data_IF_298241259373
#
_entry.id   IF_298241259373
#
_cell.length_a   1.000
_cell.length_b   1.000
_cell.length_c   1.000
_cell.angle_alpha   90.00
_cell.angle_beta   90.00
_cell.angle_gamma   90.00
#
_symmetry.space_group_name_H-M   'P 1'
#
loop_
_entity.id
_entity.type
_entity.pdbx_description
1 polymer ?
#
# COMPACT_ATOMS: atom_id res chain seq x y z
N UNK A 1 3.51 17.19 24.12
CA UNK A 1 2.53 16.49 23.08
C UNK A 1 1.59 15.81 23.84
N UNK A 2 0.24 15.69 23.38
CA UNK A 2 -1.19 15.56 23.76
C UNK A 2 -0.64 13.85 23.76
N UNK A 3 -0.64 12.86 24.42
CA UNK A 3 -1.12 11.48 23.93
C UNK A 3 -2.43 11.05 23.50
N UNK A 4 -2.47 10.44 22.45
CA UNK A 4 -3.85 10.18 22.45
C UNK A 4 -4.09 8.63 22.86
N UNK A 5 -5.23 8.30 23.93
CA UNK A 5 -5.42 7.12 23.82
C UNK A 5 -5.56 6.12 22.80
N UNK A 6 -5.35 5.06 23.14
CA UNK A 6 -5.41 3.55 22.15
C UNK A 6 -6.85 3.21 21.53
N UNK A 7 -7.57 3.55 22.66
CA UNK A 7 -9.12 3.63 22.21
C UNK A 7 -9.74 4.34 21.21
N UNK A 8 -9.16 5.38 21.38
CA UNK A 8 -9.33 6.76 20.28
C UNK A 8 -8.28 6.46 19.09
N UNK A 9 -7.26 5.87 19.17
CA UNK A 9 -6.68 5.21 17.62
C UNK A 9 -7.43 4.33 17.18
N UNK A 10 -8.34 3.34 17.88
CA UNK A 10 -9.33 2.05 17.30
C UNK A 10 -10.11 2.38 17.04
N UNK A 11 -10.89 3.47 17.64
CA UNK A 11 -12.29 4.36 16.94
C UNK A 11 -11.95 5.00 15.77
N UNK A 12 -10.43 5.58 15.56
CA UNK A 12 -10.89 6.40 13.97
C UNK A 12 -9.98 5.45 13.60
N UNK A 13 -9.11 4.01 13.84
CA UNK A 13 -9.17 3.21 12.35
C UNK A 13 -10.68 2.53 11.93
N UNK A 14 -11.20 1.70 13.04
CA UNK A 14 -12.64 1.47 12.56
C UNK A 14 -13.14 1.90 11.86
N UNK A 15 -13.31 3.24 12.34
CA UNK A 15 -14.12 4.53 11.41
C UNK A 15 -13.81 4.78 9.94
N UNK A 16 -12.27 4.56 9.76
CA UNK A 16 -11.74 4.23 8.54
C UNK A 16 -11.97 3.07 7.22
N UNK A 17 -12.13 1.54 8.34
CA UNK A 17 -12.43 0.70 7.39
C UNK A 17 -14.02 1.26 7.14
N UNK A 18 -15.15 1.58 8.23
CA UNK A 18 -16.06 1.75 7.73
C UNK A 18 -16.38 3.01 6.68
N UNK A 19 -15.50 3.43 6.31
CA UNK A 19 -15.29 4.67 5.35
C UNK A 19 -15.96 5.96 5.55
N UNK A 20 -15.96 6.20 6.89
CA UNK A 20 -17.16 7.07 7.56
C UNK A 20 -15.95 8.47 8.03
N UNK A 21 -15.21 8.66 6.81
CA UNK A 21 -13.76 9.13 6.96
C UNK A 21 -14.68 11.13 7.93
N UNK A 22 -15.29 11.20 7.39
CA UNK A 22 -15.63 12.63 8.17
C UNK A 22 -15.74 12.47 9.26
N UNK A 23 -16.23 11.75 9.74
CA UNK A 23 -16.39 11.43 11.76
C UNK A 23 -15.05 11.27 12.15
N UNK A 24 -13.91 10.32 11.42
CA UNK A 24 -12.86 10.00 11.68
C UNK A 24 -12.14 11.26 11.61
N UNK A 25 -12.28 11.92 10.58
CA UNK A 25 -11.63 13.92 10.72
C UNK A 25 -12.27 14.72 11.85
N UNK A 26 -13.00 14.63 12.38
CA UNK A 26 -14.07 15.28 13.52
C UNK A 26 -13.37 14.59 14.78
N UNK A 27 -12.51 13.92 15.06
CA UNK A 27 -11.73 13.46 15.84
C UNK A 27 -10.69 13.83 16.17
N UNK A 28 -9.78 13.47 15.09
CA UNK A 28 -8.62 13.93 14.59
C UNK A 28 -8.58 15.32 14.88
N UNK A 29 -9.59 16.19 14.37
CA UNK A 29 -9.24 17.62 14.19
C UNK A 29 -9.44 18.17 15.80
N UNK A 30 -10.42 17.24 16.99
CA UNK A 30 -10.31 17.51 18.16
C UNK A 30 -9.03 17.35 18.48
N UNK A 31 -8.13 16.82 18.21
CA UNK A 31 -6.86 16.37 19.25
C UNK A 31 -6.00 17.33 18.38
N UNK A 32 -5.90 17.77 17.04
CA UNK A 32 -5.56 19.08 16.58
C UNK A 32 -5.71 20.43 17.34
N UNK A 33 -6.68 20.58 17.57
CA UNK A 33 -7.17 21.63 18.49
C UNK A 33 -6.30 21.86 19.63
N UNK A 34 -6.22 20.81 20.24
CA UNK A 34 -5.39 21.08 21.63
C UNK A 34 -3.91 21.00 21.48
N UNK A 35 -3.54 19.95 20.50
CA UNK A 35 -1.92 20.22 20.41
C UNK A 35 -2.21 19.97 18.53
N UNK A 36 -1.79 21.17 18.16
CA UNK A 36 -1.46 21.52 16.62
C UNK A 36 -0.40 20.45 15.98
N UNK A 37 0.49 20.48 16.76
CA UNK A 37 1.63 19.82 16.00
C UNK A 37 1.57 18.29 16.84
N UNK A 38 0.51 17.61 16.93
CA UNK A 38 0.27 15.89 17.10
C UNK A 38 0.84 15.27 16.05
N UNK A 39 2.06 14.71 16.03
CA UNK A 39 2.18 13.95 15.09
C UNK A 39 1.38 12.92 14.70
N UNK A 40 0.72 11.92 15.52
CA UNK A 40 0.13 10.68 15.10
C UNK A 40 -1.35 11.23 14.66
N UNK A 41 -1.41 12.75 15.20
CA UNK A 41 -3.13 13.00 14.47
C UNK A 41 -2.61 13.64 12.90
N UNK A 42 -1.63 14.39 12.89
CA UNK A 42 -1.18 14.59 11.78
C UNK A 42 -1.42 13.70 10.61
N UNK A 43 -0.61 12.61 10.94
CA UNK A 43 -0.86 11.17 10.06
C UNK A 43 -1.79 10.91 10.05
N UNK A 44 -3.30 10.14 10.46
CA UNK A 44 -4.19 10.15 10.60
C UNK A 44 -4.81 10.80 9.36
N UNK A 45 -4.85 12.05 9.98
CA UNK A 45 -5.25 13.46 9.03
C UNK A 45 -4.86 12.86 7.23
N UNK A 46 -3.70 12.53 7.06
CA UNK A 46 -2.51 12.21 6.07
C UNK A 46 -2.92 10.93 5.70
N UNK A 47 -3.68 9.96 6.10
CA UNK A 47 -4.13 8.78 5.55
C UNK A 47 -5.59 9.02 5.39
N UNK A 48 -6.15 9.58 6.14
CA UNK A 48 -7.50 9.71 5.45
C UNK A 48 -7.60 10.24 4.16
N UNK A 49 -7.22 11.43 4.32
CA UNK A 49 -7.20 12.72 3.17
C UNK A 49 -6.98 11.62 1.64
N UNK A 50 -5.78 10.41 1.90
CA UNK A 50 -5.07 9.73 0.93
C UNK A 50 -6.01 8.94 0.32
N UNK A 51 -7.17 7.76 1.28
CA UNK A 51 -8.18 6.66 1.34
C UNK A 51 -8.84 8.14 0.78
N UNK A 52 -9.36 9.12 0.75
CA UNK A 52 -10.44 9.84 0.56
C UNK A 52 -9.97 10.68 -1.06
N UNK A 53 -8.80 10.34 -1.86
CA UNK A 53 -8.59 10.68 -2.70
C UNK A 53 -8.00 11.88 -2.75
N UNK A 54 -8.76 12.78 -1.53
CA UNK A 54 -7.98 14.07 -1.42
C UNK A 54 -6.50 14.67 -1.50
N UNK A 55 -5.60 14.14 -2.80
CA UNK A 55 -4.31 13.95 -2.46
C UNK A 55 -3.48 15.55 -2.51
N UNK A 56 -4.10 16.49 -2.55
CA UNK A 56 -3.29 17.27 -1.92
C UNK A 56 -3.50 18.01 -0.83
N UNK A 57 -4.34 17.50 -0.24
CA UNK A 57 -4.11 17.72 1.34
C UNK A 57 -3.68 16.65 1.87
N UNK A 58 -3.58 15.22 1.72
CA UNK A 58 -2.80 14.44 2.14
C UNK A 58 -1.24 15.10 1.78
N UNK A 59 -1.06 14.99 0.71
CA UNK A 59 0.57 15.96 0.50
C UNK A 59 0.76 16.90 1.39
N UNK A 60 -0.04 18.22 1.93
CA UNK A 60 0.03 19.21 2.71
C UNK A 60 0.35 18.78 4.26
N UNK A 61 -0.57 17.85 4.62
CA UNK A 61 -0.21 16.99 6.13
C UNK A 61 1.42 16.20 6.28
N UNK A 62 1.38 15.47 5.24
CA UNK A 62 2.95 14.87 5.28
C UNK A 62 3.75 16.23 5.09
N UNK A 63 4.00 17.08 4.37
CA UNK A 63 4.88 17.85 4.19
C UNK A 63 5.01 19.03 5.35
N UNK A 64 4.10 19.23 6.13
CA UNK A 64 4.04 19.72 7.48
C UNK A 64 4.42 18.65 8.36
N UNK A 65 3.96 17.64 8.32
CA UNK A 65 5.22 16.74 9.06
C UNK A 65 6.44 16.48 9.14
N UNK A 66 7.00 16.38 7.81
CA UNK A 66 7.96 16.50 7.08
C UNK A 66 9.02 17.52 7.53
N UNK A 67 8.80 18.99 7.71
CA UNK A 67 9.24 19.10 7.42
C UNK A 67 10.06 19.90 9.47
N UNK A 68 8.81 19.44 10.88
CA UNK A 68 8.81 19.52 11.55
C UNK A 68 10.04 18.17 12.27
N UNK A 69 10.12 16.88 11.23
CA UNK A 69 10.93 15.69 11.83
C UNK A 69 12.24 15.86 11.01
N UNK A 70 12.49 17.21 9.82
CA UNK A 70 13.56 17.43 9.34
C UNK A 70 13.45 15.89 7.89
N UNK A 71 12.28 15.45 7.88
CA UNK A 71 12.33 14.43 6.71
C UNK A 71 12.74 13.40 7.75
N UNK A 72 12.54 12.85 8.45
CA UNK A 72 13.43 11.95 9.16
C UNK A 72 11.93 11.02 10.39
N UNK A 73 11.15 11.00 9.29
CA UNK A 73 9.80 10.17 9.83
C UNK A 73 9.84 8.78 8.59
N UNK A 74 9.69 7.38 9.26
CA UNK A 74 9.56 6.56 8.12
C UNK A 74 8.24 6.58 7.55
N UNK A 75 7.03 6.48 8.63
CA UNK A 75 5.60 6.78 7.98
C UNK A 75 5.62 8.00 7.12
N UNK A 76 5.67 8.70 7.50
CA UNK A 76 5.58 10.19 6.95
C UNK A 76 6.67 10.45 5.27
N UNK A 77 7.39 9.97 5.21
CA UNK A 77 8.24 9.16 3.65
C UNK A 77 7.42 8.12 3.34
N UNK A 78 7.01 7.17 3.83
CA UNK A 78 6.44 6.27 3.28
C UNK A 78 4.96 6.66 2.39
N UNK A 79 4.06 7.74 3.11
CA UNK A 79 2.90 8.22 2.71
C UNK A 79 3.54 9.37 1.65
N UNK A 80 4.37 9.88 2.07
CA UNK A 80 5.00 10.72 0.80
C UNK A 80 5.17 10.25 -0.29
N UNK A 81 5.49 8.83 -0.38
CA UNK A 81 6.24 7.86 -1.40
C UNK A 81 4.99 7.52 -2.06
N UNK A 82 3.70 7.19 -1.73
CA UNK A 82 2.57 6.67 -2.06
C UNK A 82 2.23 8.08 -3.14
N UNK A 83 2.11 9.29 -2.09
CA UNK A 83 1.39 10.17 -2.79
C UNK A 83 2.41 10.41 -4.04
N UNK A 84 3.72 9.85 -4.26
CA UNK A 84 4.16 10.56 -5.28
C UNK A 84 3.86 8.91 -6.39
N UNK A 85 3.98 8.49 -6.11
CA UNK A 85 3.29 6.84 -6.94
C UNK A 85 1.76 7.49 -7.74
N UNK A 86 1.38 7.77 -6.98
CA UNK A 86 -0.34 8.39 -7.46
C UNK A 86 -0.23 9.18 -8.46
N UNK A 87 0.71 10.06 -8.28
CA UNK A 87 1.35 11.23 -9.29
C UNK A 87 1.80 10.74 -10.66
N UNK A 88 1.77 9.54 -10.80
CA UNK A 88 3.02 8.66 -11.32
C UNK A 88 4.40 9.32 -11.48
N UNK A 89 5.08 9.82 -10.22
CA UNK A 89 6.42 10.45 -9.91
C UNK A 89 7.40 9.31 -9.61
N UNK A 90 7.59 8.26 -9.91
CA UNK A 90 7.99 6.62 -9.95
C UNK A 90 9.35 7.37 -9.32
N UNK A 91 10.16 8.21 -10.18
CA UNK A 91 11.57 8.93 -9.13
C UNK A 91 11.41 9.16 -7.74
N UNK A 92 10.79 10.25 -7.88
CA UNK A 92 10.56 10.70 -6.40
C UNK A 92 9.79 9.64 -5.57
N UNK A 93 9.01 8.97 -5.67
CA UNK A 93 7.84 7.74 -4.75
C UNK A 93 9.86 7.37 -4.44
N UNK A 94 10.22 6.79 -5.49
CA UNK A 94 11.14 5.98 -5.13
C UNK A 94 12.20 6.41 -3.92
N UNK A 95 12.87 7.53 -4.33
CA UNK A 95 13.94 8.81 -3.16
C UNK A 95 12.82 8.14 -2.20
N UNK A 96 11.62 8.63 -1.83
CA UNK A 96 11.01 8.69 -0.08
C UNK A 96 11.04 7.28 0.06
N UNK A 97 10.35 5.87 -0.28
CA UNK A 97 10.62 4.67 -0.03
C UNK A 97 11.57 4.09 0.19
N UNK A 98 12.02 4.36 -0.72
CA UNK A 98 13.91 3.87 -0.25
C UNK A 98 14.58 4.58 1.12
N UNK A 99 14.27 5.60 1.39
CA UNK A 99 14.69 5.73 2.76
C UNK A 99 14.05 5.70 4.07
N UNK A 100 12.39 5.43 3.43
CA UNK A 100 11.58 4.68 4.56
C UNK A 100 11.59 3.19 5.02
N UNK A 101 12.40 2.63 3.93
CA UNK A 101 13.00 1.49 3.94
C UNK A 101 13.90 1.00 4.97
N UNK A 102 15.41 1.60 4.57
CA UNK A 102 16.34 1.73 5.26
C UNK A 102 16.20 2.38 6.75
N UNK A 103 15.48 3.10 7.04
CA UNK A 103 14.78 3.58 8.20
C UNK A 103 14.02 2.29 8.62
N UNK A 104 13.59 1.77 8.35
CA UNK A 104 12.73 0.48 9.07
C UNK A 104 13.96 -0.79 8.46
N UNK A 105 14.87 -0.58 8.34
CA UNK A 105 15.68 -2.05 8.28
C UNK A 105 14.94 -2.94 7.22
N UNK A 106 14.73 -2.72 5.94
CA UNK A 106 13.48 -3.39 5.20
C UNK A 106 12.56 -4.34 5.80
N UNK A 107 12.25 -4.35 7.57
CA UNK A 107 11.64 -5.34 8.34
C UNK A 107 10.07 -5.10 7.78
N UNK A 108 9.30 -3.83 7.29
CA UNK A 108 7.98 -3.46 6.70
C UNK A 108 7.74 -3.60 5.37
N UNK A 109 6.42 -5.05 5.34
CA UNK A 109 6.13 -5.54 3.87
C UNK A 109 5.85 -4.49 3.43
N UNK A 110 4.85 -3.70 3.62
CA UNK A 110 4.19 -2.57 2.73
C UNK A 110 5.26 -1.39 2.32
N UNK A 111 6.26 -1.30 2.76
CA UNK A 111 7.33 -0.37 2.58
C UNK A 111 8.19 -0.88 1.38
N UNK A 112 8.22 -2.38 1.35
CA UNK A 112 9.17 -3.26 1.14
C UNK A 112 8.00 -3.21 -0.88
N UNK A 113 6.90 -3.86 -0.34
CA UNK A 113 6.14 -4.03 -1.85
C UNK A 113 5.69 -2.49 -2.46
N UNK A 114 6.06 -1.64 -1.60
CA UNK A 114 5.18 0.02 -2.21
C UNK A 114 7.08 0.10 -3.16
N UNK A 115 8.00 0.15 -2.55
CA UNK A 115 9.23 0.14 -2.91
C UNK A 115 10.00 -0.92 -4.13
N UNK A 116 9.22 -1.89 -3.86
CA UNK A 116 9.49 -2.99 -4.92
C UNK A 116 8.31 -2.62 -6.49
N UNK A 117 7.46 -2.33 -6.00
CA UNK A 117 6.16 -1.63 -7.49
C UNK A 117 7.05 -0.02 -7.91
N UNK A 118 7.65 0.63 -7.53
CA UNK A 118 8.72 1.72 -7.84
C UNK A 118 9.84 1.47 -8.38
N UNK A 119 10.21 0.31 -8.31
CA UNK A 119 11.65 0.37 -9.19
C UNK A 119 10.87 -0.89 -10.43
N UNK A 120 9.87 -0.87 -10.23
CA UNK A 120 9.20 -2.19 -11.18
C UNK A 120 9.07 -1.36 -12.32
N UNK A 121 8.13 -0.18 -11.61
CA UNK A 121 7.71 0.99 -13.08
C UNK A 121 8.93 2.10 -13.39
N UNK A 122 9.95 1.91 -12.45
CA UNK A 122 10.59 2.86 -12.69
C UNK A 122 12.22 2.09 -14.06
N UNK A 123 11.72 1.29 -14.23
CA UNK A 123 12.42 0.12 -15.13
C UNK A 123 13.56 -1.18 -14.73
N UNK A 124 13.64 -1.02 -13.52
CA UNK A 124 14.46 -1.85 -12.73
C UNK A 124 13.70 -3.25 -12.26
N UNK A 125 12.75 -3.82 -13.54
CA UNK A 125 11.76 -4.69 -13.00
C UNK A 125 12.11 -6.16 -12.11
N UNK A 126 13.25 -6.77 -12.13
CA UNK A 126 13.39 -7.60 -11.46
C UNK A 126 13.74 -7.52 -10.03
N UNK A 127 14.66 -6.31 -10.10
CA UNK A 127 14.95 -5.81 -8.50
C UNK A 127 13.34 -5.31 -8.40
N UNK A 128 12.28 -4.74 -8.55
CA UNK A 128 11.22 -4.73 -8.27
C UNK A 128 10.47 -6.25 -7.68
N UNK A 129 10.19 -7.16 -8.71
CA UNK A 129 10.00 -8.19 -7.73
C UNK A 129 10.82 -9.06 -7.16
N UNK A 130 12.20 -8.51 -7.07
CA UNK A 130 13.04 -9.16 -6.10
C UNK A 130 11.78 -8.83 -4.51
N UNK A 131 11.59 -7.21 -4.52
CA UNK A 131 11.40 -6.66 -3.56
C UNK A 131 10.15 -7.28 -2.73
N UNK A 132 9.01 -7.39 -3.55
CA UNK A 132 8.00 -8.40 -3.71
C UNK A 132 7.95 -9.39 -3.09
N UNK A 133 8.44 -9.67 -3.56
CA UNK A 133 8.97 -11.49 -2.83
C UNK A 133 9.19 -11.53 -1.42
N UNK A 134 9.93 -10.61 -1.22
CA UNK A 134 11.00 -10.45 0.26
C UNK A 134 9.67 -10.02 1.27
N UNK A 135 8.57 -8.79 0.41
CA UNK A 135 7.77 -8.36 1.08
C UNK A 135 6.53 -9.52 1.42
N UNK A 136 6.43 -10.96 0.58
CA UNK A 136 5.75 -11.66 0.64
C UNK A 136 6.02 -12.29 1.94
N UNK A 137 7.38 -12.66 1.98
CA UNK A 137 8.26 -13.68 2.74
C UNK A 137 7.75 -13.53 4.14
N UNK A 138 7.74 -11.71 4.44
CA UNK A 138 7.49 -10.87 5.62
C UNK A 138 5.73 -11.19 6.04
N UNK A 139 5.04 -11.04 4.69
CA UNK A 139 3.62 -11.23 5.54
C UNK A 139 2.90 -12.06 3.96
N UNK A 140 2.85 -13.61 4.29
CA UNK A 140 2.22 -13.53 3.14
C UNK A 140 0.66 -13.68 3.50
N UNK A 141 0.33 -12.86 4.20
CA UNK A 141 -1.25 -12.67 3.99
C UNK A 141 -1.77 -11.39 3.75
N UNK A 142 -0.98 -10.65 2.97
CA UNK A 142 -1.09 -9.50 2.76
C UNK A 142 -1.63 -9.84 1.44
N UNK A 143 -2.84 -9.52 1.30
CA UNK A 143 -3.89 -9.57 -0.03
C UNK A 143 -3.26 -8.88 -1.11
N UNK A 144 -2.88 -7.54 -0.86
CA UNK A 144 -2.19 -6.88 -2.18
C UNK A 144 -1.04 -7.10 -2.20
N UNK A 145 -0.10 -7.74 -1.47
CA UNK A 145 1.33 -8.32 -2.07
C UNK A 145 1.12 -9.44 -2.95
N UNK A 146 0.23 -9.91 -2.10
CA UNK A 146 -0.52 -11.65 -3.06
C UNK A 146 -0.69 -11.25 -4.81
N UNK A 147 -1.91 -10.03 -4.90
CA UNK A 147 -2.36 -9.73 -5.97
C UNK A 147 -0.87 -9.29 -7.02
N UNK A 148 -0.42 -7.81 -6.63
CA UNK A 148 0.66 -7.52 -7.05
C UNK A 148 1.87 -8.09 -7.46
N UNK A 149 2.09 -9.90 -7.06
CA UNK A 149 2.75 -10.82 -7.41
C UNK A 149 1.85 -11.60 -8.54
N UNK A 150 0.89 -11.48 -8.90
CA UNK A 150 0.35 -11.98 -10.00
C UNK A 150 0.26 -11.13 -11.39
N UNK A 151 0.02 -9.37 -10.70
CA UNK A 151 -0.39 -8.86 -11.93
C UNK A 151 1.21 -8.72 -12.44
N UNK A 152 2.18 -8.49 -11.79
CA UNK A 152 3.44 -8.31 -12.57
C UNK A 152 4.24 -9.68 -12.58
N UNK A 153 3.65 -11.18 -12.37
CA UNK A 153 4.10 -12.32 -13.71
C UNK A 153 3.22 -12.18 -14.96
N UNK A 154 2.48 -11.45 -15.05
CA UNK A 154 1.47 -11.65 -15.89
C UNK A 154 2.13 -10.09 -16.96
N UNK A 155 2.63 -9.30 -16.64
CA UNK A 155 3.18 -8.41 -16.87
C UNK A 155 4.56 -8.92 -17.23
N UNK A 156 5.46 -9.92 -16.85
CA UNK A 156 6.49 -10.37 -17.03
C UNK A 156 6.13 -12.25 -17.86
N UNK A 157 4.85 -12.24 -18.78
CA UNK A 157 4.54 -13.27 -19.23
C UNK A 157 4.80 -14.67 -18.66
N UNK A 158 5.41 -14.27 -17.46
CA UNK A 158 5.47 -15.80 -16.71
C UNK A 158 4.38 -16.17 -15.87
N UNK A 159 3.40 -16.69 -16.93
CA UNK A 159 1.98 -17.60 -16.80
C UNK A 159 1.97 -18.56 -15.44
N UNK A 160 3.47 -19.28 -15.31
CA UNK A 160 2.85 -20.17 -14.44
C UNK A 160 2.89 -20.01 -13.25
N UNK A 161 4.49 -19.06 -12.74
CA UNK A 161 4.24 -18.01 -11.39
C UNK A 161 3.00 -17.73 -11.11
N UNK A 162 2.30 -16.68 -12.03
CA UNK A 162 1.23 -16.06 -12.02
C UNK A 162 0.32 -17.05 -11.22
N UNK A 163 0.11 -18.53 -12.38
CA UNK A 163 -1.20 -19.73 -11.69
C UNK A 163 -0.60 -19.90 -10.05
N UNK A 164 0.68 -20.31 -10.21
CA UNK A 164 0.90 -20.55 -8.52
C UNK A 164 0.54 -19.80 -7.46
N UNK A 165 0.36 -18.55 -7.75
CA UNK A 165 0.18 -17.30 -7.22
C UNK A 165 -1.16 -17.28 -6.80
N UNK A 166 -2.24 -17.56 -8.20
CA UNK A 166 -3.25 -17.46 -8.24
C UNK A 166 -4.13 -18.54 -7.54
N UNK A 167 -2.76 -19.89 -7.60
CA UNK A 167 -4.14 -21.11 -6.93
C UNK A 167 -3.62 -20.55 -5.15
N UNK A 168 -2.65 -19.90 -4.69
CA UNK A 168 -2.20 -19.66 -3.42
C UNK A 168 -3.19 -18.83 -2.97
N UNK A 169 -3.55 -17.64 -3.55
CA UNK A 169 -4.60 -16.78 -3.13
C UNK A 169 -6.09 -17.36 -2.99
N UNK A 170 -6.55 -18.34 -3.44
CA UNK A 170 -7.91 -19.14 -3.85
C UNK A 170 -7.60 -20.39 -2.90
N UNK A 171 -6.25 -20.88 -2.47
CA UNK A 171 -6.67 -21.71 -1.55
C UNK A 171 -6.37 -20.98 0.41
N UNK A 172 -6.28 -19.83 0.28
CA UNK A 172 -5.95 -19.21 1.21
C UNK A 172 -6.74 -17.73 1.47
N UNK A 173 -7.42 -17.72 0.46
CA UNK A 173 -8.81 -16.41 0.72
C UNK A 173 -9.09 -15.80 2.06
N UNK A 174 -9.70 -16.88 2.98
CA UNK A 174 -10.31 -16.93 3.83
C UNK A 174 -9.23 -16.13 5.12
N UNK A 175 -8.15 -16.74 5.01
CA UNK A 175 -7.18 -15.99 5.91
C UNK A 175 -6.39 -14.76 5.38
N UNK A 176 -6.57 -14.23 4.43
CA UNK A 176 -5.68 -13.43 3.72
C UNK A 176 -6.28 -11.94 4.36
N UNK A 177 -5.48 -10.83 4.36
CA UNK A 177 -6.09 -9.78 5.05
C UNK A 177 -6.28 -8.86 4.14
N UNK A 178 -7.54 -8.77 4.30
CA UNK A 178 -8.36 -7.59 3.14
C UNK A 178 -8.96 -6.32 3.93
N UNK A 179 -8.87 -5.21 3.38
CA UNK A 179 -9.87 -4.00 3.56
C UNK A 179 -10.99 -4.25 3.10
N UNK A 180 -12.35 -4.31 4.08
CA UNK A 180 -13.23 -5.25 4.24
C UNK A 180 -14.34 -4.94 2.27
N UNK A 181 -13.98 -4.40 1.62
CA UNK A 181 -14.48 -4.12 0.51
C UNK A 181 -14.13 -4.70 -0.76
N UNK A 182 -12.77 -5.18 -0.34
CA UNK A 182 -11.47 -5.34 -1.50
C UNK A 182 -11.52 -6.96 -2.02
N UNK A 183 -12.31 -7.67 -1.10
CA UNK A 183 -12.56 -9.28 -1.56
C UNK A 183 -12.80 -9.35 -2.56
N UNK A 184 -13.94 -8.58 -3.01
CA UNK A 184 -14.57 -8.92 -4.37
C UNK A 184 -14.29 -8.26 -5.54
N UNK A 185 -13.33 -7.01 -5.15
CA UNK A 185 -12.33 -6.59 -6.35
C UNK A 185 -11.32 -7.52 -6.66
N UNK A 186 -10.67 -8.29 -5.43
CA UNK A 186 -9.51 -8.96 -5.59
C UNK A 186 -9.50 -10.10 -6.54
N UNK A 187 -11.49 -10.82 -5.87
CA UNK A 187 -12.09 -12.42 -6.20
C UNK A 187 -11.79 -11.82 -8.07
N UNK A 188 -12.86 -10.25 -8.35
CA UNK A 188 -13.18 -10.36 -9.72
C UNK A 188 -11.84 -10.44 -11.13
N UNK A 189 -10.98 -9.29 -10.28
CA UNK A 189 -9.45 -9.01 -10.61
C UNK A 189 -8.66 -10.18 -11.25
N UNK A 190 -9.02 -11.33 -10.44
CA UNK A 190 -7.94 -12.39 -10.53
C UNK A 190 -8.51 -13.58 -11.29
N UNK A 191 -10.26 -13.60 -11.13
CA UNK A 191 -11.04 -14.64 -12.26
C UNK A 191 -10.47 -13.73 -13.48
N UNK A 192 -10.41 -12.89 -13.86
CA UNK A 192 -10.32 -12.49 -15.31
C UNK A 192 -8.59 -12.64 -15.55
N UNK A 193 -7.66 -12.45 -14.76
CA UNK A 193 -6.24 -13.10 -14.88
C UNK A 193 -5.91 -14.49 -14.93
N UNK A 194 -7.29 -15.30 -14.69
CA UNK A 194 -6.94 -16.93 -14.83
C UNK A 194 -8.17 -16.81 -16.36
N UNK A 195 -8.88 -16.28 -16.93
CA UNK A 195 -9.12 -16.01 -17.93
C UNK A 195 -8.43 -15.92 -18.89
N UNK A 196 -7.70 -14.84 -18.89
CA UNK A 196 -6.36 -14.27 -19.30
C UNK A 196 -5.37 -15.57 -20.22
N UNK A 197 -4.86 -16.40 -18.99
CA UNK A 197 -3.54 -16.89 -19.13
C UNK A 197 -4.78 -18.12 -19.51
N UNK A 198 -5.82 -18.88 -19.35
CA UNK A 198 -6.34 -19.89 -19.69
C UNK A 198 -6.43 -19.52 -21.84
N UNK A 199 -7.32 -18.45 -21.90
CA UNK A 199 -7.19 -17.64 -23.25
C UNK A 199 -5.54 -17.73 -23.98
N UNK A 200 -4.46 -17.36 -23.35
CA UNK A 200 -2.89 -17.46 -24.07
C UNK A 200 -2.77 -18.95 -23.91
N UNK A 201 -2.93 -19.55 -23.40
CA UNK A 201 -2.43 -21.57 -23.70
C UNK A 201 -3.24 -21.51 -24.72
N UNK A 202 -3.98 -21.87 -25.05
CA UNK A 202 -5.02 -22.47 -25.77
C UNK A 202 -4.34 -21.65 -27.68
N UNK A 203 -4.14 -20.47 -27.44
CA UNK A 203 -3.27 -19.59 -28.49
C UNK A 203 -1.83 -20.09 -28.86
N UNK A 204 -1.24 -20.74 -28.13
CA UNK A 204 0.30 -21.56 -27.59
C UNK A 204 0.50 -22.54 -28.23
N UNK A 205 -1.03 -23.72 -28.40
CA UNK A 205 -1.25 -25.01 -28.68
C UNK A 205 -1.38 -24.92 -29.92
N UNK A 206 -2.66 -23.67 -30.64
CA UNK A 206 -2.63 -23.80 -31.66
C UNK A 206 -1.26 -22.66 -32.94
N UNK A 207 -0.05 -23.00 -31.80
CA UNK A 207 0.99 -22.82 -32.84
C UNK A 207 2.21 -23.98 -33.36
#
# INVERSE_FOLDING_TARGET
MVYIPEELIDEIEELKELWKYDEAIRIVNSILMRDPKNEDAILQIADIQYRKWEIGKADKAVDFLNAQKNNNDPLGLYIKGLLEMEKNNWKDARKYLLKAMEMTNASNHEILRCYGLCEYWYGNREKGLSFLKDAFVIDNKDAEVVYNLIQLYILEQEYKKAQEMISYFNKNKDSLKFVDKELDFYQTKISLFEKFIKAKKLFQIRK
#
